data_IF_301681017960
#
_entry.id   IF_301681017960
#
_cell.length_a   1.000
_cell.length_b   1.000
_cell.length_c   1.000
_cell.angle_alpha   90.00
_cell.angle_beta   90.00
_cell.angle_gamma   90.00
#
_symmetry.space_group_name_H-M   'P 1'
#
loop_
_entity.id
_entity.type
_entity.pdbx_description
1 polymer ?
#
# COMPACT_ATOMS: atom_id res chain seq x y z
N UNK A 1 -5.26 -0.79 1.85
CA UNK A 1 -4.66 1.00 2.52
C UNK A 1 -4.92 1.66 1.95
N UNK A 2 -4.27 1.90 0.51
CA UNK A 2 -4.20 3.63 -0.18
C UNK A 2 -5.72 3.65 -0.71
N UNK A 3 -6.12 2.40 -1.15
CA UNK A 3 -7.64 2.74 -1.69
C UNK A 3 -8.81 3.47 -0.43
N UNK A 4 -7.99 3.78 0.75
CA UNK A 4 -9.07 3.93 1.94
C UNK A 4 -8.92 5.07 3.09
N UNK A 5 -7.52 5.54 1.92
CA UNK A 5 -6.88 6.82 2.76
C UNK A 5 -7.86 7.87 2.31
N UNK A 6 -8.52 8.80 3.51
CA UNK A 6 -9.27 9.78 3.24
C UNK A 6 -9.00 11.12 1.75
N UNK A 7 -7.78 11.01 1.56
CA UNK A 7 -7.84 11.93 0.62
C UNK A 7 -7.68 11.31 -0.96
N UNK A 8 -7.45 10.05 -0.98
CA UNK A 8 -7.24 9.26 -2.30
C UNK A 8 -8.25 9.40 -3.63
N UNK A 9 -9.95 9.82 -3.29
CA UNK A 9 -10.90 10.38 -4.34
C UNK A 9 -10.39 11.45 -4.64
N UNK A 10 -9.62 12.40 -4.40
CA UNK A 10 -9.51 13.70 -4.33
C UNK A 10 -8.07 14.09 -5.41
N UNK A 11 -7.33 13.16 -4.95
CA UNK A 11 -5.64 12.77 -5.79
C UNK A 11 -5.55 12.37 -7.01
N UNK A 12 -4.80 13.22 -7.84
CA UNK A 12 -4.76 12.78 -9.03
C UNK A 12 -3.51 11.49 -9.14
N UNK A 13 -3.39 10.70 -10.07
CA UNK A 13 -2.99 9.29 -10.39
C UNK A 13 -1.41 9.52 -9.45
N UNK A 14 -0.48 10.38 -10.30
CA UNK A 14 0.46 10.73 -9.32
C UNK A 14 0.52 10.69 -8.03
N UNK A 15 0.17 11.26 -7.63
CA UNK A 15 -0.09 11.89 -6.19
C UNK A 15 -0.12 10.50 -5.90
N UNK A 16 -1.53 9.60 -5.91
CA UNK A 16 -1.61 8.59 -5.02
C UNK A 16 -0.91 7.55 -5.46
N UNK A 17 0.13 7.19 -6.85
CA UNK A 17 1.17 6.75 -6.55
C UNK A 17 2.25 7.59 -5.86
N UNK A 18 2.51 8.59 -4.96
CA UNK A 18 3.51 8.73 -4.16
C UNK A 18 3.17 8.74 -2.80
N UNK A 19 1.40 9.14 -2.26
CA UNK A 19 1.11 7.94 -1.26
C UNK A 19 1.28 6.67 -0.88
N UNK A 20 0.82 5.75 -2.27
CA UNK A 20 1.64 4.67 -1.68
C UNK A 20 2.98 4.45 -1.34
N UNK A 21 3.59 4.66 -2.69
CA UNK A 21 5.00 4.52 -2.05
C UNK A 21 5.43 5.10 -0.30
N UNK A 22 5.00 6.20 -0.15
CA UNK A 22 5.08 6.56 1.04
C UNK A 22 4.52 5.91 1.93
N UNK A 23 3.65 5.10 1.87
CA UNK A 23 2.62 4.21 2.75
C UNK A 23 3.36 2.90 2.95
N UNK A 24 4.47 2.30 1.72
CA UNK A 24 5.19 1.28 1.65
C UNK A 24 6.54 1.06 2.60
N UNK A 25 7.07 2.45 2.90
CA UNK A 25 8.45 2.97 3.17
C UNK A 25 7.74 3.09 4.66
N UNK A 26 6.52 3.41 4.91
CA UNK A 26 6.33 3.36 6.66
C UNK A 26 6.08 2.16 6.74
N UNK A 27 5.72 1.09 5.93
CA UNK A 27 5.24 -0.37 6.01
C UNK A 27 6.67 -1.18 6.71
N UNK A 28 7.89 -0.84 5.83
CA UNK A 28 9.30 -1.16 5.96
C UNK A 28 9.42 -1.52 6.81
N UNK A 29 9.51 -0.81 8.14
CA UNK A 29 10.24 -1.20 9.36
C UNK A 29 9.24 -2.22 10.30
N UNK A 30 7.87 -2.67 9.40
CA UNK A 30 7.26 -3.48 10.68
C UNK A 30 7.30 -4.78 9.62
N UNK A 31 6.90 -4.87 8.58
CA UNK A 31 6.96 -6.09 7.30
C UNK A 31 8.40 -6.40 6.96
N UNK A 32 8.73 -7.39 7.13
CA UNK A 32 9.94 -8.11 6.82
C UNK A 32 9.76 -9.21 5.75
N UNK A 33 9.95 -8.84 4.70
CA UNK A 33 9.67 -10.71 3.64
C UNK A 33 10.82 -11.27 3.40
N UNK A 34 10.59 -12.83 3.19
CA UNK A 34 11.46 -13.88 3.52
C UNK A 34 12.36 -13.64 1.98
N UNK A 35 11.49 -13.01 0.57
CA UNK A 35 12.23 -12.95 -0.18
C UNK A 35 13.08 -11.36 -0.39
N UNK A 36 14.23 -11.89 -0.58
CA UNK A 36 14.67 -10.56 -1.08
C UNK A 36 14.77 -9.55 -2.29
N UNK A 37 13.74 -8.88 -2.53
CA UNK A 37 13.41 -8.20 -4.25
C UNK A 37 13.41 -6.55 -3.85
N UNK A 38 14.45 -6.18 -4.54
CA UNK A 38 13.85 -4.56 -4.95
C UNK A 38 12.58 -3.74 -5.68
N UNK A 39 11.71 -3.49 -5.15
CA UNK A 39 10.64 -3.21 -5.97
C UNK A 39 10.97 -1.88 -7.02
N UNK A 40 11.01 -2.43 -8.24
CA UNK A 40 11.28 -1.00 -9.44
C UNK A 40 9.51 -0.61 -9.55
N UNK A 41 9.74 0.77 -9.62
CA UNK A 41 8.08 1.44 -9.78
C UNK A 41 8.58 2.85 -11.03
N UNK A 42 8.44 2.27 -12.27
CA UNK A 42 8.37 3.30 -12.84
C UNK A 42 7.62 4.12 -12.59
N UNK A 43 7.65 5.74 -13.26
CA UNK A 43 6.85 6.40 -13.53
C UNK A 43 5.81 6.16 -14.50
N UNK A 44 4.45 6.55 -14.23
CA UNK A 44 3.65 6.40 -15.53
C UNK A 44 3.44 7.36 -16.35
N UNK A 45 3.16 7.33 -17.68
CA UNK A 45 3.55 8.49 -18.72
C UNK A 45 2.97 9.20 -18.56
N UNK A 46 3.45 10.67 -19.13
CA UNK A 46 2.72 11.74 -18.51
C UNK A 46 2.92 12.58 -17.16
N UNK A 47 4.01 11.74 -16.05
CA UNK A 47 3.90 12.17 -15.16
C UNK A 47 4.71 13.51 -15.10
N UNK A 48 4.64 14.66 -14.45
CA UNK A 48 5.38 16.27 -14.56
C UNK A 48 6.74 15.64 -13.77
N UNK A 49 7.75 16.53 -14.48
CA UNK A 49 9.02 16.21 -13.75
C UNK A 49 9.36 16.28 -12.57
N UNK A 50 8.87 17.28 -11.73
CA UNK A 50 8.86 17.30 -10.52
C UNK A 50 8.13 15.62 -9.71
N UNK A 51 7.22 15.24 -9.80
CA UNK A 51 6.70 13.97 -8.90
C UNK A 51 7.05 13.04 -9.42
N UNK A 52 7.73 12.72 -10.68
CA UNK A 52 8.65 11.76 -11.42
C UNK A 52 10.13 12.16 -10.75
N UNK A 53 10.45 12.72 -10.18
CA UNK A 53 11.84 12.84 -9.26
C UNK A 53 11.44 12.32 -7.72
N UNK A 54 10.32 12.64 -7.37
CA UNK A 54 9.95 12.31 -6.46
C UNK A 54 9.33 10.61 -6.43
N UNK A 55 8.79 10.43 -7.51
CA UNK A 55 8.70 8.95 -7.28
C UNK A 55 10.39 7.69 -7.33
N UNK A 56 10.58 8.14 -8.28
CA UNK A 56 12.04 7.97 -8.44
C UNK A 56 13.09 7.77 -6.99
N UNK A 57 12.87 8.95 -5.96
CA UNK A 57 13.16 8.86 -4.96
C UNK A 57 12.74 8.32 -4.10
N UNK A 58 12.02 7.82 -4.00
CA UNK A 58 10.85 6.79 -3.09
C UNK A 58 10.91 5.70 -3.26
N UNK A 59 10.98 5.00 -4.69
CA UNK A 59 11.02 3.45 -5.05
C UNK A 59 12.55 3.40 -4.72
N UNK A 60 13.48 4.28 -4.94
CA UNK A 60 15.27 3.98 -4.39
C UNK A 60 15.67 3.54 -3.18
N UNK A 61 14.55 4.22 -2.38
CA UNK A 61 14.62 4.39 -0.45
C UNK A 61 14.00 3.08 -0.14
N UNK A 62 12.66 2.48 -1.21
CA UNK A 62 12.32 1.24 -0.57
C UNK A 62 12.93 -0.42 -0.40
N UNK A 63 12.93 -0.90 1.40
CA UNK A 63 13.56 -1.91 1.38
C UNK A 63 13.65 -3.04 0.62
N UNK A 64 14.56 -3.65 0.09
CA UNK A 64 14.25 -5.15 -1.21
C UNK A 64 13.86 -6.09 0.03
N UNK A 65 13.52 -6.17 1.50
CA UNK A 65 13.14 -6.94 2.04
C UNK A 65 11.71 -6.73 2.64
N UNK A 66 11.40 -5.37 2.22
CA UNK A 66 10.01 -4.96 2.58
C UNK A 66 9.22 -5.54 1.92
N UNK A 67 7.86 -4.72 1.89
CA UNK A 67 6.43 -4.68 1.37
C UNK A 67 6.44 -5.09 -0.18
N UNK A 68 6.25 -6.37 -0.65
CA UNK A 68 6.37 -6.40 -2.48
C UNK A 68 5.12 -5.79 -2.94
N UNK A 69 5.58 -5.63 -4.58
CA UNK A 69 4.35 -5.24 -5.29
C UNK A 69 3.37 -5.81 -5.56
N UNK A 70 3.58 -6.99 -5.20
CA UNK A 70 2.14 -7.57 -5.27
C UNK A 70 1.23 -7.80 -3.90
N UNK A 71 0.30 -7.75 -3.99
CA UNK A 71 -1.30 -8.41 -2.80
C UNK A 71 -0.05 -7.97 -1.62
N UNK A 72 0.20 -7.32 -1.26
CA UNK A 72 0.99 -7.23 0.16
C UNK A 72 0.15 -7.97 1.25
N UNK A 73 0.77 -9.13 1.47
CA UNK A 73 -0.09 -9.82 2.62
C UNK A 73 0.28 -9.00 4.04
N UNK A 74 -0.13 -7.57 4.25
CA UNK A 74 0.59 -7.36 5.61
C UNK A 74 -0.50 -7.59 6.28
N UNK A 75 -0.55 -7.85 7.78
CA UNK A 75 -1.01 -8.35 9.00
C UNK A 75 -1.71 -7.04 9.08
N UNK A 76 -2.53 -7.00 10.41
CA UNK A 76 -3.26 -6.08 10.89
C UNK A 76 -2.54 -5.32 12.08
N UNK A 77 -1.45 -6.39 12.68
CA UNK A 77 -0.45 -6.50 13.45
C UNK A 77 0.38 -5.71 13.04
N UNK A 78 0.77 -6.10 12.01
CA UNK A 78 2.25 -4.85 11.00
C UNK A 78 1.52 -3.88 10.87
N UNK A 79 0.48 -3.85 10.39
CA UNK A 79 0.18 -2.00 10.14
C UNK A 79 -0.11 -1.24 11.20
N UNK A 80 -0.75 -2.02 12.36
CA UNK A 80 -1.00 -1.29 13.35
C UNK A 80 0.58 -0.98 14.10
N UNK A 81 1.39 -1.52 14.43
CA UNK A 81 2.75 -1.20 14.28
C UNK A 81 3.86 -0.18 13.59
N UNK A 82 2.88 0.08 12.32
CA UNK A 82 3.31 1.23 11.82
C UNK A 82 2.53 2.52 12.12
N UNK A 83 1.67 2.48 13.01
CA UNK A 83 0.58 3.64 13.11
C UNK A 83 1.00 4.92 12.75
N UNK A 84 1.94 5.06 13.92
CA UNK A 84 2.95 6.51 13.88
C UNK A 84 2.95 7.31 12.50
N UNK A 85 4.18 6.78 11.80
CA UNK A 85 4.50 6.96 10.51
C UNK A 85 3.45 6.84 9.34
N UNK A 86 1.93 5.61 9.63
CA UNK A 86 1.04 6.36 9.15
C UNK A 86 -0.13 7.22 9.13
N UNK A 87 -0.30 7.75 10.24
CA UNK A 87 -0.83 9.14 11.65
C UNK A 87 -0.04 10.34 10.33
N UNK A 88 1.12 10.16 10.26
CA UNK A 88 2.14 11.89 9.75
C UNK A 88 1.25 11.44 7.93
N UNK A 89 1.21 10.55 7.41
CA UNK A 89 0.29 10.06 6.27
C UNK A 89 -0.97 10.87 5.82
N UNK A 90 -1.71 10.71 6.83
CA UNK A 90 -2.57 11.02 6.98
C UNK A 90 -4.09 9.90 7.01
N UNK A 91 -3.30 8.75 7.72
CA UNK A 91 -4.20 7.71 7.73
C UNK A 91 -4.73 7.62 9.21
N UNK A 92 -6.39 7.69 9.38
CA UNK A 92 -7.05 7.59 10.12
C UNK A 92 -7.17 6.06 10.71
N UNK A 93 -7.16 6.07 12.32
CA UNK A 93 -6.81 5.05 12.85
C UNK A 93 -8.66 4.03 12.35
N UNK A 94 -9.97 4.90 12.44
CA UNK A 94 -10.90 4.30 11.89
C UNK A 94 -10.65 3.49 10.67
N UNK A 95 -10.19 4.55 9.94
CA UNK A 95 -9.78 3.92 8.20
C UNK A 95 -9.32 2.78 8.25
N UNK A 96 -8.10 2.42 9.10
CA UNK A 96 -6.77 1.29 9.01
C UNK A 96 -8.00 0.15 9.77
N UNK A 97 -8.59 0.57 10.79
CA UNK A 97 -9.58 -0.74 11.39
C UNK A 97 -10.69 -1.16 10.43
N UNK A 98 -11.38 -0.08 9.45
CA UNK A 98 -11.54 -0.97 8.15
C UNK A 98 -11.21 -1.58 7.46
N UNK A 99 -10.00 -1.60 7.25
CA UNK A 99 -9.56 -2.48 5.88
C UNK A 99 -9.73 -4.20 6.68
N UNK A 100 -9.56 -4.00 7.72
CA UNK A 100 -8.76 -5.49 8.39
C UNK A 100 -10.64 -5.82 8.64
N UNK A 101 -11.62 -4.82 8.72
CA UNK A 101 -12.88 -5.47 9.05
C UNK A 101 -13.72 -6.45 8.56
N UNK A 102 -13.90 -7.65 8.89
CA UNK A 102 -14.21 -9.02 7.98
C UNK A 102 -15.07 -8.48 7.23
N UNK A 103 -15.65 -8.98 5.91
CA UNK A 103 -16.38 -8.61 4.91
C UNK A 103 -18.28 -8.81 5.31
N UNK A 104 -19.07 -7.54 5.09
CA UNK A 104 -19.94 -7.81 5.49
C UNK A 104 -21.08 -8.69 5.16
N UNK A 105 -20.80 -9.33 3.90
CA UNK A 105 -21.88 -9.94 2.93
C UNK A 105 -20.77 -11.70 2.93
N UNK A 106 -21.33 -12.51 3.16
CA UNK A 106 -20.92 -14.36 3.52
C UNK A 106 -20.87 -14.12 2.34
N UNK A 107 -19.48 -15.08 2.18
CA UNK A 107 -18.73 -15.69 0.81
C UNK A 107 -19.68 -16.52 0.60
N UNK A 108 -19.95 -16.75 -0.36
CA UNK A 108 -20.94 -18.04 -0.39
C UNK A 108 -20.26 -18.67 -1.99
N UNK A 109 -20.08 -19.76 -1.82
CA UNK A 109 -19.19 -20.78 -2.62
C UNK A 109 -20.22 -21.48 -3.48
N UNK A 110 -19.65 -21.66 -4.74
CA UNK A 110 -20.83 -22.33 -5.57
C UNK A 110 -19.68 -23.86 -6.39
N UNK A 111 -20.13 -24.74 -6.19
CA UNK A 111 -19.75 -26.35 -6.34
C UNK A 111 -20.10 -26.54 -7.56
N UNK A 112 -19.33 -26.24 -8.60
CA UNK A 112 -19.40 -26.53 -10.23
C UNK A 112 -19.27 -28.02 -10.28
N UNK A 113 -19.83 -29.18 -11.07
CA UNK A 113 -19.32 -30.24 -11.71
C UNK A 113 -19.73 -30.47 -13.30
N UNK A 114 -18.64 -30.88 -13.60
CA UNK A 114 -18.63 -30.86 -14.65
C UNK A 114 -19.40 -32.42 -15.45
N UNK A 115 -20.00 -32.40 -16.10
CA UNK A 115 -20.67 -33.77 -16.61
C UNK A 115 -20.14 -34.26 -18.10
#
# INVERSE_FOLDING_TARGET
LVKHHPQTPRLAPWDRDILMLQTLNALNNTYKCPYSHKMEYPPMDGTPKKQRKQIAQLSKNLNPRGVPDTVAYVTEKEVFSALGPLKRLGYRDKDLQRVFAPPREPVSFIRIHFQ
#
